data_IF_210090903043
#
_entry.id   IF_210090903043
#
_cell.length_a   1.000
_cell.length_b   1.000
_cell.length_c   1.000
_cell.angle_alpha   90.00
_cell.angle_beta   90.00
_cell.angle_gamma   90.00
#
_symmetry.space_group_name_H-M   'P 1'
#
loop_
_entity.id
_entity.type
_entity.pdbx_description
1 polymer ?
#
# COMPACT_ATOMS: atom_id res chain seq x y z
N UNK A 1 -9.18 -7.72 13.45
CA UNK A 1 -8.97 -7.20 11.62
C UNK A 1 -9.88 -5.27 12.70
N UNK A 2 -8.99 -4.44 11.41
CA UNK A 2 -8.93 -2.79 12.23
C UNK A 2 -10.07 -1.71 11.73
N UNK A 3 -9.83 -1.99 9.52
CA UNK A 3 -10.90 -1.62 9.29
C UNK A 3 -10.10 -2.11 7.42
N UNK A 4 -11.54 -2.26 7.39
CA UNK A 4 -11.85 -2.64 5.43
C UNK A 4 -12.51 -1.48 4.74
N UNK A 5 -11.74 -1.02 3.41
CA UNK A 5 -12.54 -0.10 2.81
C UNK A 5 -12.11 0.99 1.49
N UNK A 6 -12.76 1.56 1.12
CA UNK A 6 -11.82 2.13 -0.45
C UNK A 6 -10.91 3.22 0.05
N UNK A 7 -9.85 3.58 -0.21
CA UNK A 7 -9.18 4.95 -0.39
C UNK A 7 -8.91 5.32 -1.82
N UNK A 8 -8.35 6.48 -1.70
CA UNK A 8 -7.98 7.25 -2.94
C UNK A 8 -6.31 7.56 -2.44
N UNK A 9 -5.64 7.16 -3.55
CA UNK A 9 -4.41 7.11 -2.88
C UNK A 9 -3.43 8.87 -2.97
N UNK A 10 -3.93 9.44 -4.49
CA UNK A 10 -3.43 10.70 -4.66
C UNK A 10 -2.14 10.63 -4.11
N UNK A 11 -2.47 12.56 -2.47
CA UNK A 11 -1.32 12.70 -2.17
C UNK A 11 -0.37 12.52 -1.08
N UNK A 12 -1.62 11.15 -0.97
CA UNK A 12 -0.82 10.18 0.74
C UNK A 12 -2.52 9.70 1.33
N UNK A 13 -2.27 8.37 1.46
CA UNK A 13 -3.33 8.11 3.09
C UNK A 13 -2.42 7.53 4.33
N UNK A 14 -3.24 7.91 4.98
CA UNK A 14 -2.45 7.37 6.25
C UNK A 14 -3.69 6.31 7.01
N UNK A 15 -3.12 5.22 6.85
CA UNK A 15 -3.71 3.71 7.26
C UNK A 15 -4.01 3.60 8.91
N UNK A 16 -3.29 4.44 9.56
CA UNK A 16 -3.06 4.20 10.91
C UNK A 16 -4.33 4.87 11.92
N UNK A 17 -4.85 5.89 11.36
CA UNK A 17 -6.57 6.54 11.59
C UNK A 17 -7.92 5.14 11.19
N UNK A 18 -8.51 5.77 11.48
CA UNK A 18 -9.88 4.82 11.17
C UNK A 18 -10.99 5.63 11.17
N UNK A 19 -11.72 6.03 10.28
CA UNK A 19 -11.41 5.49 8.83
C UNK A 19 -9.90 6.04 8.64
N UNK A 20 -9.05 5.53 6.96
CA UNK A 20 -7.86 6.40 6.65
C UNK A 20 -8.31 7.53 6.38
N UNK A 21 -7.06 8.80 6.55
CA UNK A 21 -7.51 10.22 6.13
C UNK A 21 -6.63 10.71 5.43
N UNK A 22 -6.93 11.10 4.29
CA UNK A 22 -5.96 11.15 2.86
C UNK A 22 -5.33 12.55 3.61
N UNK A 23 -3.91 12.16 3.35
CA UNK A 23 -2.97 13.24 3.92
C UNK A 23 -2.96 14.48 2.84
N UNK A 24 -2.49 15.32 2.75
CA UNK A 24 -2.18 16.44 2.00
C UNK A 24 -0.94 16.74 2.08
N UNK A 25 -0.03 15.88 3.08
CA UNK A 25 1.52 15.98 3.21
C UNK A 25 2.01 15.03 3.59
N UNK A 26 3.47 15.00 2.25
CA UNK A 26 3.90 13.40 2.07
C UNK A 26 4.46 12.51 3.08
N UNK A 27 4.89 13.40 4.31
CA UNK A 27 5.88 12.99 5.37
C UNK A 27 5.15 12.06 6.32
N UNK A 28 4.13 11.91 6.07
CA UNK A 28 3.07 10.74 6.97
C UNK A 28 2.24 10.29 5.90
N UNK A 29 2.09 9.72 5.09
CA UNK A 29 0.96 9.14 4.45
C UNK A 29 2.01 7.75 4.01
N UNK A 30 1.42 6.73 4.39
CA UNK A 30 1.87 5.02 4.48
C UNK A 30 1.69 5.12 3.00
N UNK A 31 1.22 5.20 2.49
CA UNK A 31 0.73 4.77 0.77
C UNK A 31 0.55 6.22 0.27
N UNK A 32 1.45 6.35 -0.86
CA UNK A 32 0.79 7.84 -2.04
C UNK A 32 1.00 7.01 -3.33
N UNK A 33 0.16 7.84 -4.34
CA UNK A 33 0.62 7.97 -5.94
C UNK A 33 1.86 8.75 -5.60
N UNK A 34 2.66 7.78 -6.74
CA UNK A 34 4.03 8.61 -7.14
C UNK A 34 3.59 10.15 -8.27
N UNK A 35 4.76 10.82 -8.17
CA UNK A 35 4.61 11.97 -8.52
C UNK A 35 5.26 12.00 -10.21
N UNK A 36 5.74 10.77 -10.89
CA UNK A 36 5.99 10.40 -12.19
C UNK A 36 4.88 10.78 -13.27
N UNK A 37 5.66 11.47 -14.11
CA UNK A 37 4.53 11.44 -15.24
C UNK A 37 4.68 10.78 -16.37
N UNK A 38 5.10 9.61 -15.92
CA UNK A 38 5.09 8.26 -17.21
C UNK A 38 4.62 7.51 -16.88
N UNK A 39 4.80 7.15 -15.60
CA UNK A 39 4.81 5.34 -15.14
C UNK A 39 3.87 5.86 -13.88
N UNK A 40 2.44 5.00 -14.13
CA UNK A 40 1.54 4.30 -12.84
C UNK A 40 2.10 3.74 -12.15
N UNK A 41 2.74 4.34 -10.56
CA UNK A 41 3.57 4.33 -9.68
C UNK A 41 3.13 4.15 -8.60
N UNK A 42 3.79 3.64 -6.98
CA UNK A 42 2.39 3.99 -5.94
C UNK A 42 4.21 4.22 -4.71
N UNK A 43 4.46 4.62 -4.05
CA UNK A 43 4.66 4.89 -2.83
C UNK A 43 4.87 4.77 -1.79
N UNK A 44 5.68 4.31 -1.06
CA UNK A 44 5.83 3.82 0.47
C UNK A 44 7.11 4.62 1.41
N UNK A 45 6.42 4.61 2.56
CA UNK A 45 7.66 5.23 3.74
C UNK A 45 8.71 4.23 3.60
N UNK A 46 9.93 4.40 3.72
CA UNK A 46 10.84 3.15 3.65
C UNK A 46 10.52 1.99 3.35
N UNK A 47 10.98 0.81 3.20
CA UNK A 47 10.86 -0.55 2.90
C UNK A 47 9.39 -1.21 3.21
N UNK A 48 8.34 -0.65 3.13
CA UNK A 48 6.82 -0.64 3.80
C UNK A 48 6.12 -1.46 2.42
N UNK A 49 6.62 -1.41 1.39
CA UNK A 49 5.50 -2.09 0.48
C UNK A 49 5.73 -3.35 -0.39
N UNK A 50 5.23 -4.28 -0.37
CA UNK A 50 5.84 -5.21 -1.08
C UNK A 50 4.57 -6.14 -2.29
N UNK A 51 4.97 -5.72 -3.44
CA UNK A 51 4.14 -6.41 -4.09
C UNK A 51 3.80 -8.39 -3.54
N UNK A 52 2.50 -8.55 -4.06
CA UNK A 52 2.02 -10.45 -4.09
C UNK A 52 1.53 -10.69 -5.18
N UNK A 53 2.41 -11.97 -5.45
CA UNK A 53 2.17 -13.12 -6.13
C UNK A 53 1.58 -13.76 -6.92
N UNK A 54 0.80 -14.10 -5.52
CA UNK A 54 -0.59 -15.20 -4.54
C UNK A 54 -1.56 -14.96 -5.81
N UNK A 55 -2.35 -16.23 -5.95
CA UNK A 55 -3.46 -15.85 -6.87
C UNK A 55 -4.24 -16.03 -6.20
N UNK A 56 -4.32 -15.53 -4.10
CA UNK A 56 -5.72 -15.01 -2.99
C UNK A 56 -5.20 -14.08 -2.70
N UNK A 57 -6.18 -13.28 -1.88
CA UNK A 57 -5.83 -11.70 -0.94
C UNK A 57 -4.64 -12.68 -0.06
N UNK A 58 -3.86 -11.96 0.81
CA UNK A 58 -2.59 -12.79 1.44
C UNK A 58 -3.51 -12.41 2.80
N UNK A 59 -2.57 -13.51 3.84
CA UNK A 59 -3.47 -13.50 5.40
C UNK A 59 -2.59 -12.56 5.44
N UNK A 60 -2.37 -12.15 6.91
CA UNK A 60 -1.74 -11.52 7.80
C UNK A 60 0.35 -11.43 7.45
N UNK A 61 0.08 -12.76 7.99
CA UNK A 61 1.35 -13.40 8.11
C UNK A 61 2.66 -13.23 6.74
N UNK A 62 1.29 -14.22 5.92
CA UNK A 62 1.97 -14.09 4.40
C UNK A 62 2.49 -12.21 4.07
N UNK A 63 1.76 -11.59 4.63
CA UNK A 63 2.12 -9.90 4.54
C UNK A 63 3.47 -9.36 4.98
N UNK A 64 3.69 -10.01 6.54
CA UNK A 64 4.93 -10.14 6.92
C UNK A 64 6.09 -10.75 6.41
N UNK A 65 5.80 -11.64 6.17
CA UNK A 65 6.79 -12.65 5.37
C UNK A 65 7.25 -12.00 4.01
N UNK A 66 6.28 -11.68 2.67
CA UNK A 66 6.67 -10.92 1.93
C UNK A 66 7.58 -9.48 2.15
N UNK A 67 6.74 -9.11 3.28
CA UNK A 67 7.49 -7.66 3.54
C UNK A 67 9.07 -7.68 4.12
N UNK A 68 9.03 -8.76 4.65
CA UNK A 68 10.46 -8.91 5.02
C UNK A 68 11.68 -9.38 4.52
N UNK A 69 11.39 -9.83 3.11
CA UNK A 69 11.67 -10.60 1.91
C UNK A 69 11.69 -9.75 0.77
N UNK A 70 10.86 -8.59 0.29
CA UNK A 70 10.54 -8.27 -0.61
C UNK A 70 10.19 -6.70 -0.74
N UNK A 71 10.62 -6.00 0.43
CA UNK A 71 10.24 -4.89 1.16
C UNK A 71 10.84 -3.64 0.20
N UNK A 72 10.11 -2.52 -0.69
CA UNK A 72 10.44 -1.58 -1.14
C UNK A 72 9.79 -0.12 -0.83
N UNK A 73 10.46 0.67 -1.39
CA UNK A 73 9.91 2.28 -1.00
C UNK A 73 8.90 2.61 -1.90
N UNK A 74 8.71 1.79 -3.33
CA UNK A 74 8.72 2.56 -4.74
C UNK A 74 8.08 0.96 -5.21
N UNK A 75 7.26 1.05 -5.94
CA UNK A 75 6.93 0.30 -7.36
C UNK A 75 6.50 0.51 -8.23
N UNK A 76 6.40 0.65 -9.75
CA UNK A 76 6.62 1.28 -10.92
C UNK A 76 7.70 1.98 -11.67
N UNK A 77 7.90 3.33 -10.95
CA UNK A 77 9.21 3.94 -11.70
C UNK A 77 10.41 3.49 -11.66
N UNK A 78 10.62 2.83 -10.62
CA UNK A 78 12.04 2.53 -10.98
C UNK A 78 12.43 1.12 -12.14
N UNK A 79 11.52 0.85 -12.93
CA UNK A 79 11.74 0.05 -14.06
C UNK A 79 11.35 -1.55 -13.91
N UNK A 80 10.56 -1.63 -12.88
CA UNK A 80 10.38 -3.04 -12.80
C UNK A 80 8.95 -3.55 -13.30
N UNK A 81 7.85 -2.79 -13.24
CA UNK A 81 6.49 -3.24 -13.91
C UNK A 81 5.67 -2.04 -12.99
N UNK A 82 4.76 -1.61 -14.16
CA UNK A 82 3.92 -0.71 -13.83
C UNK A 82 2.42 -0.96 -12.92
N UNK A 83 1.89 -0.37 -12.07
CA UNK A 83 1.04 -0.67 -10.85
C UNK A 83 -0.15 -1.01 -12.34
N UNK A 84 -1.01 -2.07 -12.01
CA UNK A 84 -2.07 -2.40 -12.92
C UNK A 84 -3.57 -2.49 -11.71
N UNK A 85 -4.62 -2.46 -12.83
CA UNK A 85 -5.82 -2.87 -12.01
C UNK A 85 -5.65 -3.86 -11.27
N UNK A 86 -6.03 -4.40 -10.04
CA UNK A 86 -6.21 -5.50 -9.50
C UNK A 86 -4.88 -6.15 -9.22
N UNK A 87 -3.54 -5.38 -9.08
CA UNK A 87 -2.89 -5.58 -8.03
C UNK A 87 -2.77 -5.66 -6.68
N UNK A 88 -2.34 -6.27 -6.13
CA UNK A 88 -2.02 -6.73 -4.79
C UNK A 88 -0.28 -6.31 -3.98
N UNK A 89 -0.84 -5.32 -2.88
CA UNK A 89 0.49 -5.22 -2.64
C UNK A 89 -0.17 -5.60 -0.60
N UNK A 90 1.28 -5.58 -0.47
CA UNK A 90 1.51 -6.02 1.26
C UNK A 90 2.34 -4.85 1.82
N UNK A 91 1.58 -4.27 2.87
CA UNK A 91 1.74 -2.64 3.60
C UNK A 91 2.08 -2.44 4.55
N UNK A 92 3.03 -2.40 5.10
CA UNK A 92 3.49 -2.05 6.19
C UNK A 92 2.96 -0.24 7.11
N UNK A 93 2.59 0.03 7.97
CA UNK A 93 2.10 1.54 8.32
C UNK A 93 3.18 1.72 8.74
N UNK A 94 3.25 3.37 9.20
CA UNK A 94 4.06 3.88 9.95
C UNK A 94 4.01 3.49 11.65
N UNK A 95 2.69 3.53 12.05
CA UNK A 95 2.87 2.42 13.31
C UNK A 95 3.34 0.84 13.59
N UNK A 96 3.33 0.63 12.35
CA UNK A 96 4.13 -0.97 12.00
C UNK A 96 2.97 -1.97 12.16
N UNK A 97 1.65 -1.42 11.72
CA UNK A 97 0.18 -2.20 11.63
C UNK A 97 0.56 -3.21 10.00
N UNK A 98 -0.02 -3.93 9.91
CA UNK A 98 0.10 -4.83 8.67
C UNK A 98 -1.28 -4.45 8.17
N UNK A 99 -1.18 -4.31 6.57
CA UNK A 99 -2.31 -3.77 5.73
C UNK A 99 -2.22 -4.56 4.17
N UNK A 100 -2.99 -5.23 3.62
CA UNK A 100 -3.14 -5.68 2.10
C UNK A 100 -3.89 -4.70 1.77
N UNK A 101 -3.47 -4.17 0.36
CA UNK A 101 -4.17 -3.06 -0.41
C UNK A 101 -4.28 -4.21 -1.74
N UNK A 102 -5.20 -4.01 -2.50
CA UNK A 102 -6.13 -4.34 -3.86
C UNK A 102 -6.21 -2.87 -4.58
N UNK A 103 -5.53 -2.57 -5.82
CA UNK A 103 -5.75 -1.68 -6.53
C UNK A 103 -7.05 -1.82 -7.04
N UNK A 104 -7.96 -1.09 -7.32
CA UNK A 104 -9.43 -0.61 -8.18
C UNK A 104 -9.15 -0.07 -9.51
N UNK A 105 -8.54 0.96 -9.56
CA UNK A 105 -8.45 1.89 -10.22
C UNK A 105 -6.75 2.50 -10.22
N UNK A 106 -6.28 2.01 -11.36
CA UNK A 106 -4.87 2.54 -11.15
C UNK A 106 -4.33 3.83 -12.42
N UNK A 107 -5.58 4.46 -12.17
CA UNK A 107 -5.55 5.60 -13.07
C UNK A 107 -4.57 6.75 -12.13
N UNK A 108 -3.98 7.33 -13.41
CA UNK A 108 -2.83 8.46 -12.52
C UNK A 108 -3.76 9.63 -12.52
N UNK A 109 -3.61 10.34 -11.26
CA UNK A 109 -4.64 11.26 -10.56
C UNK A 109 -5.78 10.74 -9.46
N UNK A 110 -5.99 9.46 -9.95
CA UNK A 110 -7.39 9.13 -10.12
C UNK A 110 -7.26 7.24 -9.45
N UNK A 111 -6.06 7.09 -8.66
CA UNK A 111 -5.91 5.69 -7.90
C UNK A 111 -6.08 5.39 -7.12
N UNK A 112 -7.47 4.31 -6.72
CA UNK A 112 -7.89 3.82 -5.72
C UNK A 112 -7.70 2.21 -5.07
N UNK A 113 -8.13 1.92 -4.22
CA UNK A 113 -7.95 0.56 -3.23
C UNK A 113 -8.95 0.40 -2.50
N UNK A 114 -8.94 -1.23 -2.65
CA UNK A 114 -9.50 -1.35 -1.35
C UNK A 114 -8.25 -2.06 -0.34
N UNK A 115 -8.40 -1.68 0.93
CA UNK A 115 -7.45 -1.65 1.74
C UNK A 115 -7.91 -2.89 3.38
N UNK A 116 -7.34 -3.40 3.41
CA UNK A 116 -7.78 -3.74 4.46
C UNK A 116 -6.56 -4.05 5.60
N UNK A 117 -6.57 -3.42 6.81
CA UNK A 117 -6.00 -3.23 7.74
C UNK A 117 -6.03 -3.71 9.03
N UNK A 118 -4.74 -4.84 9.71
CA UNK A 118 -5.26 -5.85 11.07
C UNK A 118 -4.83 -4.96 12.15
N UNK A 119 -5.85 -5.21 13.25
CA UNK A 119 -5.18 -4.73 14.12
C UNK A 119 -4.29 -6.00 15.09
N UNK A 120 -3.54 -4.96 15.84
CA UNK A 120 -2.16 -5.50 16.75
C UNK A 120 -0.61 -5.45 15.97
N UNK A 121 0.27 -4.82 16.29
CA UNK A 121 1.68 -4.93 16.44
C UNK A 121 1.60 -6.74 17.22
N UNK A 122 1.22 -7.64 17.23
CA UNK A 122 1.29 -8.75 17.94
C UNK A 122 2.78 -9.32 16.92
N UNK A 123 3.57 -9.58 17.77
CA UNK A 123 4.58 -9.92 17.61
C UNK A 123 4.00 -11.88 17.01
N UNK A 124 4.83 -12.11 15.48
CA UNK A 124 4.52 -13.57 15.07
C UNK A 124 5.29 -14.32 16.51
#
# INVERSE_FOLDING_TARGET
>A
MQWTGVVRLGAGVDLDQVPPTIRTSEAKADIRESSSFFVKSIKAQEQSLAPWDGSATPTRRQCVETLSTQGTTEWGESGEEEVEDDSIFCVRTSEGRIAVMKLKKAIYHEMQATVKVWNSLESL
#
